data_IF_674427551635
#
_entry.id   IF_674427551635
#
_cell.length_a   1.000
_cell.length_b   1.000
_cell.length_c   1.000
_cell.angle_alpha   90.00
_cell.angle_beta   90.00
_cell.angle_gamma   90.00
#
_symmetry.space_group_name_H-M   'P 1'
#
loop_
_entity.id
_entity.type
_entity.pdbx_description
1 polymer ?
#
# COMPACT_ATOMS: atom_id res chain seq x y z
N UNK A 1 -17.88 -8.73 7.98
CA UNK A 1 -17.07 -7.77 8.00
C UNK A 1 -15.37 -7.90 9.00
N UNK A 2 -15.61 -8.97 9.78
CA UNK A 2 -14.81 -8.98 10.92
C UNK A 2 -13.21 -9.95 9.99
N UNK A 3 -13.47 -10.79 9.11
CA UNK A 3 -12.49 -11.32 8.43
C UNK A 3 -11.41 -9.90 7.79
N UNK A 4 -12.30 -9.22 7.20
CA UNK A 4 -11.94 -8.58 6.34
C UNK A 4 -10.75 -7.28 7.48
N UNK A 5 -11.22 -7.09 8.67
CA UNK A 5 -10.03 -6.51 9.38
C UNK A 5 -9.34 -7.59 9.96
N UNK A 6 -9.55 -8.44 10.05
CA UNK A 6 -8.54 -9.19 10.77
C UNK A 6 -7.23 -9.31 9.37
N UNK A 7 -7.40 -9.63 8.35
CA UNK A 7 -6.70 -9.56 7.19
C UNK A 7 -6.00 -7.71 7.18
N UNK A 8 -6.33 -6.86 7.61
CA UNK A 8 -5.95 -5.43 7.86
C UNK A 8 -5.02 -5.62 9.14
N UNK A 9 -5.26 -6.08 9.85
CA UNK A 9 -4.78 -6.21 11.16
C UNK A 9 -3.00 -6.55 10.85
N UNK A 10 -3.19 -8.53 10.11
CA UNK A 10 -2.10 -9.26 9.64
C UNK A 10 -1.21 -8.28 8.96
N UNK A 11 -1.84 -7.09 7.73
CA UNK A 11 -1.13 -6.76 6.99
C UNK A 11 -0.27 -5.48 7.58
N UNK A 12 -0.67 -4.84 8.30
CA UNK A 12 -0.16 -4.11 9.20
C UNK A 12 1.15 -4.29 9.95
N UNK A 13 1.06 -5.83 10.86
CA UNK A 13 1.65 -6.24 11.55
C UNK A 13 2.62 -7.19 10.83
N UNK A 14 2.71 -7.29 9.43
CA UNK A 14 3.58 -7.49 8.61
C UNK A 14 4.32 -7.03 8.57
N UNK A 15 4.03 -5.58 8.19
CA UNK A 15 4.79 -3.80 7.37
C UNK A 15 5.73 -3.67 8.61
N UNK A 16 5.05 -4.35 9.86
CA UNK A 16 5.81 -3.59 11.07
C UNK A 16 6.89 -4.83 11.22
N UNK A 17 6.97 -5.61 11.31
CA UNK A 17 7.84 -6.95 10.94
C UNK A 17 8.89 -6.84 10.24
N UNK A 18 8.84 -6.07 9.20
CA UNK A 18 9.77 -6.10 8.03
C UNK A 18 10.40 -7.18 7.31
N UNK A 19 9.52 -8.31 7.03
CA UNK A 19 10.20 -9.97 6.63
C UNK A 19 10.35 -9.92 5.29
N UNK A 20 11.05 -10.17 4.37
CA UNK A 20 11.29 -10.27 3.55
C UNK A 20 9.90 -10.98 2.57
N UNK A 21 9.44 -11.54 2.94
CA UNK A 21 8.17 -11.98 2.04
C UNK A 21 7.04 -13.00 3.33
N UNK A 22 5.93 -11.95 3.09
CA UNK A 22 4.41 -12.33 3.59
C UNK A 22 4.74 -13.63 3.85
N UNK A 23 4.61 -14.65 3.28
CA UNK A 23 4.56 -16.41 3.56
C UNK A 23 5.75 -16.74 4.75
N UNK A 24 6.37 -16.12 5.31
CA UNK A 24 7.51 -16.26 5.94
C UNK A 24 6.88 -16.47 7.73
N UNK A 25 5.78 -15.47 7.80
CA UNK A 25 4.83 -15.81 9.07
C UNK A 25 4.52 -16.99 9.21
N UNK A 26 4.08 -17.65 8.13
CA UNK A 26 3.29 -18.72 8.62
C UNK A 26 4.66 -20.47 9.05
N UNK A 27 5.72 -19.77 8.05
CA UNK A 27 6.88 -20.92 8.00
C UNK A 27 6.86 -21.40 9.87
N UNK A 28 7.24 -22.51 10.32
CA UNK A 28 7.45 -22.41 11.67
C UNK A 28 9.33 -22.60 11.72
N UNK A 29 9.42 -22.75 10.66
CA UNK A 29 11.40 -22.72 10.31
C UNK A 29 11.85 -21.48 10.78
N UNK A 30 13.44 -21.85 11.17
CA UNK A 30 14.60 -20.60 10.95
C UNK A 30 13.60 -19.14 12.16
N UNK A 31 12.98 -19.15 12.98
CA UNK A 31 12.51 -18.24 13.67
C UNK A 31 11.68 -16.97 13.31
N UNK A 32 11.35 -17.49 11.61
CA UNK A 32 10.37 -16.69 10.97
C UNK A 32 9.08 -16.55 11.58
N UNK A 33 8.39 -17.78 11.89
CA UNK A 33 7.35 -17.90 12.64
C UNK A 33 6.52 -17.12 13.17
N UNK A 34 5.14 -16.48 12.95
CA UNK A 34 4.78 -15.42 14.18
C UNK A 34 2.96 -16.33 14.46
N UNK A 35 3.32 -16.28 15.49
CA UNK A 35 2.32 -17.43 16.69
C UNK A 35 0.69 -16.37 16.09
N UNK A 36 0.70 -15.04 16.26
CA UNK A 36 -0.17 -14.32 16.24
C UNK A 36 -0.95 -13.85 15.09
N UNK A 37 -0.04 -14.17 13.37
CA UNK A 37 -0.69 -14.13 12.53
C UNK A 37 -1.18 -15.58 11.95
N UNK A 38 -0.81 -16.90 12.14
CA UNK A 38 -0.88 -18.14 12.03
C UNK A 38 -2.11 -18.05 12.90
N UNK A 39 -2.35 -17.51 14.07
CA UNK A 39 -3.77 -17.95 14.78
C UNK A 39 -4.71 -17.13 14.24
N UNK A 40 -4.53 -16.22 13.68
CA UNK A 40 -5.64 -15.03 13.96
C UNK A 40 -5.75 -15.20 12.27
N UNK A 41 -5.23 -16.41 11.18
CA UNK A 41 -5.75 -16.25 9.98
C UNK A 41 -4.67 -17.23 8.99
N UNK A 42 -5.29 -18.54 8.16
CA UNK A 42 -4.57 -19.51 7.96
C UNK A 42 -3.41 -18.54 6.45
N UNK A 43 -2.63 -19.27 6.12
CA UNK A 43 -1.54 -18.74 4.68
C UNK A 43 -2.50 -18.38 3.64
N UNK A 44 -3.48 -19.76 3.14
CA UNK A 44 -4.21 -20.00 1.78
C UNK A 44 -5.57 -19.05 2.11
N UNK A 45 -5.88 -18.58 3.21
CA UNK A 45 -6.70 -17.98 3.23
C UNK A 45 -7.06 -16.41 3.22
N UNK A 46 -5.31 -15.83 3.51
CA UNK A 46 -5.08 -14.29 3.68
C UNK A 46 -4.69 -14.48 2.19
N UNK A 47 -4.32 -15.76 1.64
CA UNK A 47 -3.56 -14.84 -0.06
C UNK A 47 -4.84 -14.90 -0.88
N UNK A 48 -6.07 -15.83 -0.63
CA UNK A 48 -7.16 -15.47 -1.41
C UNK A 48 -7.56 -14.31 -1.41
N UNK A 49 -7.98 -13.89 0.22
CA UNK A 49 -8.66 -12.59 0.40
C UNK A 49 -7.86 -11.38 -0.76
N UNK A 50 -5.87 -11.36 -0.12
CA UNK A 50 -5.37 -10.52 -1.08
C UNK A 50 -5.01 -10.49 -2.74
N UNK A 51 -5.76 -12.06 -3.55
CA UNK A 51 -5.69 -11.97 -5.02
C UNK A 51 -6.84 -11.59 -5.48
N UNK A 52 -8.02 -11.38 -4.43
CA UNK A 52 -9.73 -10.84 -4.53
C UNK A 52 -9.72 -9.42 -4.56
N UNK A 53 -8.87 -9.12 -3.55
CA UNK A 53 -9.25 -7.50 -3.21
C UNK A 53 -9.80 -6.75 -3.84
N UNK A 54 -10.84 -5.74 -4.36
CA UNK A 54 -11.08 -5.19 -5.28
C UNK A 54 -11.70 -3.82 -4.65
N UNK A 55 -11.07 -2.42 -4.98
CA UNK A 55 -11.47 -1.51 -3.82
C UNK A 55 -13.06 -0.48 -5.36
N UNK A 56 -13.19 -1.37 -6.54
CA UNK A 56 -13.91 -0.95 -7.31
C UNK A 56 -14.94 -1.36 -7.84
N UNK A 57 -15.88 -1.44 -8.64
CA UNK A 57 -16.94 -2.21 -8.98
C UNK A 57 -16.38 -3.34 -10.22
N UNK A 58 -17.08 -4.52 -10.53
CA UNK A 58 -16.45 -4.66 -11.76
C UNK A 58 -16.71 -4.22 -13.16
N UNK A 59 -16.47 -4.77 -13.79
CA UNK A 59 -15.72 -3.90 -15.25
C UNK A 59 -15.08 -2.54 -15.32
N UNK A 60 -14.59 -1.86 -14.02
CA UNK A 60 -14.12 -0.44 -13.92
C UNK A 60 -12.40 -1.15 -14.24
N UNK A 61 -12.76 0.04 -15.54
CA UNK A 61 -11.35 0.32 -16.61
C UNK A 61 -9.98 -0.26 -15.11
N UNK A 62 -9.02 -1.02 -16.23
CA UNK A 62 -7.90 -1.01 -15.34
C UNK A 62 -7.16 0.31 -15.28
N UNK A 63 -6.30 0.27 -13.93
CA UNK A 63 -5.08 1.58 -13.81
C UNK A 63 -6.12 2.80 -12.57
N UNK A 64 -6.47 4.00 -12.72
CA UNK A 64 -6.18 4.75 -11.64
C UNK A 64 -8.08 5.07 -11.00
N UNK A 65 -8.88 4.14 -12.07
CA UNK A 65 -10.27 3.96 -11.73
C UNK A 65 -10.41 2.90 -10.76
N UNK A 66 -9.77 1.72 -10.86
CA UNK A 66 -10.12 1.37 -9.37
C UNK A 66 -9.38 1.19 -7.99
N UNK A 67 -8.59 2.63 -7.89
CA UNK A 67 -8.04 2.77 -6.77
C UNK A 67 -9.07 4.35 -6.47
N UNK A 68 -9.29 4.87 -7.19
CA UNK A 68 -9.68 6.19 -6.68
C UNK A 68 -10.43 6.77 -6.00
N UNK A 69 -11.75 5.56 -5.62
CA UNK A 69 -12.46 5.98 -4.32
C UNK A 69 -11.60 5.76 -3.10
N UNK A 70 -10.62 4.71 -3.04
CA UNK A 70 -9.71 4.73 -2.14
C UNK A 70 -9.17 6.25 -1.65
N UNK A 71 -8.39 6.49 -2.89
CA UNK A 71 -7.40 7.45 -2.67
C UNK A 71 -8.16 8.78 -2.34
N UNK A 72 -9.50 8.88 -2.57
CA UNK A 72 -10.38 9.97 -1.90
C UNK A 72 -10.78 9.62 -0.49
N UNK A 73 -11.05 8.82 -0.19
CA UNK A 73 -11.13 8.19 1.28
C UNK A 73 -10.00 8.46 2.14
N UNK A 74 -8.81 7.97 1.85
CA UNK A 74 -7.57 8.39 1.93
C UNK A 74 -7.34 9.87 2.15
N UNK A 75 -7.64 10.82 1.23
CA UNK A 75 -6.70 12.20 0.93
C UNK A 75 -7.97 13.12 2.33
N UNK A 76 -9.45 12.32 2.50
CA UNK A 76 -10.49 13.42 3.45
C UNK A 76 -10.05 12.59 4.91
N UNK A 77 -9.44 11.44 5.12
CA UNK A 77 -8.75 11.12 6.46
C UNK A 77 -7.97 11.92 6.57
N UNK A 78 -6.33 12.15 5.60
CA UNK A 78 -5.71 12.88 5.92
C UNK A 78 -5.44 14.35 5.85
N UNK A 79 -6.95 14.73 5.81
CA UNK A 79 -7.43 16.13 6.18
C UNK A 79 -7.57 16.34 7.25
N UNK A 80 -8.32 15.73 7.92
CA UNK A 80 -9.61 15.60 8.81
C UNK A 80 -8.40 15.58 9.93
N UNK A 81 -7.57 14.72 10.10
CA UNK A 81 -6.32 14.01 10.89
C UNK A 81 -5.03 14.99 11.02
N UNK A 82 -4.65 15.57 10.23
CA UNK A 82 -3.61 16.36 10.64
C UNK A 82 -4.10 17.87 10.21
N UNK A 83 -3.64 18.55 11.36
CA UNK A 83 -3.47 20.01 11.43
C UNK A 83 -1.90 20.60 10.56
N UNK A 84 -2.59 21.58 10.06
CA UNK A 84 -1.57 22.29 9.30
C UNK A 84 -0.94 23.27 10.42
N UNK A 85 0.47 22.77 10.04
CA UNK A 85 1.86 23.26 10.98
C UNK A 85 2.56 24.23 10.56
N UNK A 86 3.27 25.37 10.27
CA UNK A 86 4.01 26.48 10.15
C UNK A 86 4.97 26.34 9.13
N UNK A 87 5.52 24.45 9.37
CA UNK A 87 6.74 23.91 8.61
C UNK A 87 6.29 23.08 7.81
N UNK A 88 6.46 22.44 6.93
CA UNK A 88 6.16 21.68 6.35
C UNK A 88 7.23 21.03 5.17
N UNK A 89 7.15 19.52 5.26
CA UNK A 89 8.18 19.25 4.22
C UNK A 89 7.77 18.54 3.61
N UNK A 90 7.69 18.58 2.10
CA UNK A 90 7.00 17.79 0.27
C UNK A 90 8.44 16.97 0.70
N UNK A 91 7.92 15.51 0.52
CA UNK A 91 8.27 14.20 0.75
C UNK A 91 7.98 13.38 -0.32
N UNK A 92 8.87 12.78 -1.58
CA UNK A 92 8.54 11.66 -2.59
C UNK A 92 9.18 10.66 -2.39
N UNK A 93 8.40 9.81 -2.62
CA UNK A 93 8.52 8.20 -2.20
C UNK A 93 8.74 7.53 -3.38
N UNK A 94 9.03 6.31 -3.41
CA UNK A 94 8.96 5.44 -4.53
C UNK A 94 8.37 3.85 -4.33
N UNK A 95 7.17 3.53 -4.94
CA UNK A 95 6.59 2.41 -4.83
C UNK A 95 7.45 1.36 -5.62
N UNK A 96 8.12 0.20 -5.41
CA UNK A 96 8.54 -0.58 -6.11
C UNK A 96 7.34 -1.32 -6.57
N UNK A 97 7.25 -1.00 -8.45
CA UNK A 97 6.57 -1.95 -8.89
C UNK A 97 7.25 -2.36 -10.04
N UNK A 98 6.84 -4.13 -10.15
CA UNK A 98 6.95 -4.49 -11.16
C UNK A 98 6.48 -5.47 -12.43
N UNK A 99 5.04 -4.82 -12.31
CA UNK A 99 3.79 -4.86 -13.17
C UNK A 99 4.47 -4.17 -14.28
N UNK A 100 5.02 -5.07 -15.50
CA UNK A 100 4.93 -4.62 -17.17
C UNK A 100 3.56 -3.88 -17.59
N UNK A 101 2.06 -3.96 -16.57
CA UNK A 101 0.76 -3.55 -17.19
C UNK A 101 0.58 -2.35 -16.07
N UNK A 102 1.81 -1.74 -15.21
CA UNK A 102 1.37 -0.38 -14.41
C UNK A 102 1.85 1.06 -15.32
N UNK A 103 0.63 1.60 -15.61
CA UNK A 103 1.52 2.52 -16.76
C UNK A 103 1.79 4.31 -16.28
N UNK A 104 2.34 3.95 -14.79
CA UNK A 104 2.80 5.14 -14.16
C UNK A 104 4.30 5.15 -13.56
N UNK A 105 4.65 3.50 -14.28
CA UNK A 105 6.05 3.05 -13.89
C UNK A 105 7.24 4.08 -14.11
N UNK A 106 8.15 4.54 -13.14
CA UNK A 106 9.02 5.68 -13.61
C UNK A 106 10.17 4.47 -13.48
N UNK A 107 11.36 4.97 -14.32
CA UNK A 107 12.58 4.96 -13.97
C UNK A 107 13.85 6.08 -13.23
N UNK A 108 13.77 5.74 -11.81
CA UNK A 108 14.96 6.98 -11.67
C UNK A 108 16.27 6.34 -10.75
N UNK A 109 17.24 6.36 -11.90
CA UNK A 109 18.63 5.46 -11.19
C UNK A 109 19.51 5.71 -10.00
N UNK A 110 19.13 7.01 -9.81
CA UNK A 110 19.51 7.84 -8.42
C UNK A 110 18.76 7.33 -7.14
N UNK A 111 17.79 6.60 -7.06
CA UNK A 111 16.68 6.43 -5.84
C UNK A 111 17.04 4.95 -5.86
N UNK A 112 16.62 4.68 -4.68
CA UNK A 112 17.15 3.42 -4.15
C UNK A 112 15.84 2.12 -5.06
N UNK A 113 15.22 2.82 -5.06
CA UNK A 113 14.21 1.92 -5.65
C UNK A 113 14.02 2.38 -7.08
N UNK A 114 14.89 1.89 -8.07
CA UNK A 114 14.89 2.39 -9.69
C UNK A 114 13.69 2.32 -10.63
N UNK A 115 12.85 1.60 -10.28
CA UNK A 115 11.51 1.22 -10.84
C UNK A 115 10.42 1.58 -10.24
N UNK A 116 9.27 2.20 -10.25
CA UNK A 116 8.14 1.80 -9.38
C UNK A 116 7.09 3.63 -9.77
N UNK A 117 6.19 3.65 -9.07
CA UNK A 117 5.36 4.80 -8.91
C UNK A 117 6.06 5.62 -8.05
N UNK A 118 6.36 6.86 -8.80
CA UNK A 118 6.45 7.87 -7.75
C UNK A 118 4.83 8.68 -6.57
N UNK A 119 5.50 8.64 -5.41
CA UNK A 119 4.18 9.13 -4.64
C UNK A 119 4.69 10.97 -3.84
N UNK A 120 4.35 11.47 -4.32
CA UNK A 120 4.67 12.96 -3.60
C UNK A 120 3.49 13.33 -2.77
N UNK A 121 4.02 13.27 -0.98
CA UNK A 121 3.69 13.29 -0.05
C UNK A 121 3.72 14.82 0.33
N UNK A 122 2.52 15.68 -0.01
CA UNK A 122 2.94 17.04 0.45
C UNK A 122 1.29 16.79 1.97
N UNK A 123 2.34 17.33 3.18
CA UNK A 123 1.13 16.99 4.22
C UNK A 123 0.68 18.69 4.39
N UNK A 124 0.98 19.84 3.78
CA UNK A 124 0.63 21.11 4.04
C UNK A 124 -0.13 21.81 3.12
N UNK A 125 -0.39 21.21 1.94
CA UNK A 125 -1.56 21.52 0.93
C UNK A 125 -2.70 21.00 0.74
N UNK A 126 -3.89 20.82 1.19
CA UNK A 126 -4.99 21.00 1.29
C UNK A 126 -5.21 19.79 0.00
N UNK A 127 -4.08 19.84 -0.71
CA UNK A 127 -4.31 19.12 -2.14
C UNK A 127 -3.01 17.71 -1.91
N UNK A 128 -3.53 16.49 -2.34
CA UNK A 128 -2.60 15.91 -3.40
C UNK A 128 -1.48 14.76 -2.84
N UNK A 129 -2.24 14.25 -2.55
CA UNK A 129 -1.28 12.95 -2.72
C UNK A 129 -1.60 12.52 -4.32
N UNK A 130 -0.60 13.14 -5.36
CA UNK A 130 -0.46 13.43 -6.31
C UNK A 130 0.68 12.15 -6.83
N UNK A 131 0.33 11.27 -7.84
CA UNK A 131 0.82 10.36 -8.45
C UNK A 131 1.71 10.76 -9.37
N UNK A 132 2.92 11.66 -9.29
CA UNK A 132 2.99 12.56 -11.02
C UNK A 132 3.36 11.99 -11.95
N UNK A 133 2.55 12.29 -12.91
CA UNK A 133 2.60 12.14 -14.09
C UNK A 133 3.72 13.08 -14.93
N UNK A 134 5.02 12.77 -14.67
CA UNK A 134 5.71 12.99 -15.88
C UNK A 134 5.78 12.73 -17.28
N UNK A 135 4.77 13.39 -18.13
CA UNK A 135 4.87 13.47 -19.68
C UNK A 135 6.57 13.57 -19.99
#
# INVERSE_FOLDING_TARGET
MGELLVWIDITIRMGTLGRARAGHHWIEADGLYDPVISSAMLKNRYNVITANLSFAPRGTPSGWPKISWLDTILRMACRTSTGITQHCAIDESMIKCLSKYCPWIQYMPKKPIKRGASLSINPCIKHSLEIVHHT
#
